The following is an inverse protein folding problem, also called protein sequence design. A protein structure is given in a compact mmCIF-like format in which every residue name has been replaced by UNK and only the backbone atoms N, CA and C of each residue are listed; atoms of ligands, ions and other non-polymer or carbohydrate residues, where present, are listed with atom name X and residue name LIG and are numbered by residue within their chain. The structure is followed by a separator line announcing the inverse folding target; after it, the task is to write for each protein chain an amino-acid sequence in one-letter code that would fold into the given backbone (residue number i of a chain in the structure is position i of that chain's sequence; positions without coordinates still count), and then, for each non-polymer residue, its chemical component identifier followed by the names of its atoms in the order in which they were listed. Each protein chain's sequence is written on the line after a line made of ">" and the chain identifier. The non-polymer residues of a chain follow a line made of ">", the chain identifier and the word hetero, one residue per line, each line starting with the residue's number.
data_IF_993402890646
#
_entry.id   IF_993402890646
#
_cell.length_a   1.000
_cell.length_b   1.000
_cell.length_c   1.000
_cell.angle_alpha   90.00
_cell.angle_beta   90.00
_cell.angle_gamma   90.00
#
_symmetry.space_group_name_H-M   'P 1'
#
loop_
_entity.id
_entity.type
_entity.pdbx_description
1 polymer ?
#
# COMPACT_ATOMS: atom_id res chain seq x y z
N UNK A 1 9.54 -0.73 -10.60
CA UNK A 1 8.58 -0.65 -11.60
C UNK A 1 8.56 0.65 -12.24
N UNK A 2 8.50 0.50 -13.74
CA UNK A 2 9.23 1.96 -14.05
C UNK A 2 7.76 2.82 -14.00
N UNK A 3 6.62 2.29 -14.13
CA UNK A 3 5.42 3.05 -14.11
C UNK A 3 5.24 4.00 -13.04
N UNK A 4 5.50 2.66 -11.84
CA UNK A 4 5.66 3.72 -10.47
C UNK A 4 6.33 5.04 -10.00
N UNK A 5 8.14 4.54 -10.81
CA UNK A 5 8.35 5.72 -10.97
C UNK A 5 8.16 7.27 -11.68
N UNK A 6 7.66 6.62 -12.90
CA UNK A 6 7.09 7.46 -13.85
C UNK A 6 5.76 8.28 -12.54
N UNK A 7 4.84 7.98 -12.47
CA UNK A 7 3.86 8.45 -11.26
C UNK A 7 4.58 9.54 -10.32
N UNK A 8 5.36 8.95 -9.38
CA UNK A 8 6.27 9.69 -8.82
C UNK A 8 6.40 10.89 -9.19
N UNK A 9 7.23 11.09 -10.36
CA UNK A 9 7.83 12.15 -11.12
C UNK A 9 6.74 12.96 -11.69
N UNK A 10 5.67 12.61 -12.52
CA UNK A 10 4.41 13.56 -13.04
C UNK A 10 3.92 14.03 -11.43
N UNK A 11 3.41 12.91 -10.56
CA UNK A 11 1.78 13.48 -9.72
C UNK A 11 2.40 13.63 -8.49
N UNK A 12 4.03 13.00 -7.92
CA UNK A 12 4.58 13.21 -6.47
C UNK A 12 5.25 15.45 -6.27
N UNK A 13 4.53 15.14 -4.91
CA UNK A 13 5.12 16.67 -4.94
C UNK A 13 6.24 16.46 -3.43
N UNK A 14 7.20 17.20 -3.74
CA UNK A 14 8.47 17.01 -2.87
C UNK A 14 8.09 18.29 -1.67
N UNK A 15 7.12 18.08 -0.56
CA UNK A 15 7.07 18.96 0.50
C UNK A 15 8.20 19.43 1.26
N UNK A 16 8.44 20.61 2.43
CA UNK A 16 9.55 20.83 3.30
C UNK A 16 9.80 19.88 4.40
N UNK A 17 10.92 19.24 4.73
CA UNK A 17 11.55 18.07 5.34
C UNK A 17 11.53 17.20 4.32
N UNK A 18 11.43 17.07 3.22
CA UNK A 18 12.15 16.12 1.85
C UNK A 18 10.66 15.05 2.72
N UNK A 19 9.71 15.21 2.79
CA UNK A 19 8.62 14.63 2.82
C UNK A 19 7.68 14.42 1.16
N UNK A 20 7.78 13.33 0.09
CA UNK A 20 7.14 12.95 -0.55
C UNK A 20 5.67 12.70 -0.66
N UNK A 21 4.91 13.77 -1.09
CA UNK A 21 3.50 13.76 -1.20
C UNK A 21 3.14 12.62 -2.67
N UNK A 22 2.35 11.39 -1.99
CA UNK A 22 1.67 10.93 -3.29
C UNK A 22 -0.06 11.00 -3.09
N UNK A 23 -0.91 11.68 -2.80
CA UNK A 23 -1.97 11.37 -2.14
C UNK A 23 -3.12 11.49 -3.54
N UNK A 24 -2.32 12.13 -4.81
CA UNK A 24 -3.07 11.45 -6.05
C UNK A 24 -3.30 9.87 -6.56
N UNK A 25 -2.37 8.60 -6.09
CA UNK A 25 -2.69 8.04 -6.41
C UNK A 25 -2.43 6.68 -5.72
N UNK A 26 -1.92 7.03 -4.80
CA UNK A 26 -2.24 5.85 -2.98
C UNK A 26 -2.47 6.57 -1.89
N UNK A 27 -1.85 7.39 -1.16
CA UNK A 27 -2.75 7.87 0.11
C UNK A 27 -4.30 7.97 0.01
N UNK A 28 -4.57 8.93 -0.79
CA UNK A 28 -5.80 9.28 -0.24
C UNK A 28 -6.87 9.27 -1.48
N UNK A 29 -6.44 9.19 -3.00
CA UNK A 29 -6.89 8.54 -3.98
C UNK A 29 -6.15 7.65 -4.34
N UNK A 30 -6.84 6.28 -4.79
CA UNK A 30 -5.88 5.53 -5.25
C UNK A 30 -5.96 4.97 -6.80
N UNK A 31 -5.18 4.96 -7.22
CA UNK A 31 -4.60 4.19 -8.79
C UNK A 31 -5.26 3.08 -8.65
N UNK A 32 -6.29 2.14 -9.57
CA UNK A 32 -6.46 0.79 -9.38
C UNK A 32 -5.33 0.29 -9.83
N UNK A 33 -5.34 1.08 -11.39
CA UNK A 33 -4.53 -0.12 -12.41
C UNK A 33 -3.27 -0.36 -11.78
N UNK A 34 -2.32 0.95 -11.22
CA UNK A 34 -1.00 0.89 -10.47
C UNK A 34 -0.95 0.19 -9.73
N UNK A 35 -2.47 -0.19 -8.80
CA UNK A 35 -1.98 -1.27 -7.22
C UNK A 35 -1.73 -2.38 -7.68
N UNK A 36 -2.76 -2.46 -9.21
CA UNK A 36 -3.01 -3.84 -9.70
C UNK A 36 -1.06 -4.57 -10.09
N UNK A 37 -0.99 -3.94 -11.07
CA UNK A 37 0.83 -3.85 -11.29
C UNK A 37 1.81 -4.35 -10.21
N UNK A 38 1.70 -3.21 -9.27
CA UNK A 38 2.41 -3.30 -8.30
C UNK A 38 2.09 -4.54 -7.36
N UNK A 39 0.68 -5.08 -7.39
CA UNK A 39 0.32 -6.46 -7.04
C UNK A 39 1.24 -7.77 -7.80
N UNK A 40 1.15 -7.40 -9.02
CA UNK A 40 1.41 -8.50 -9.63
C UNK A 40 2.75 -8.90 -9.39
N UNK A 41 3.60 -7.52 -9.31
CA UNK A 41 5.00 -7.37 -8.73
C UNK A 41 5.45 -7.92 -7.61
N UNK A 42 4.41 -8.18 -6.69
CA UNK A 42 4.90 -8.51 -5.26
C UNK A 42 4.43 -9.92 -5.56
N UNK A 43 3.90 -10.31 -6.39
CA UNK A 43 2.97 -12.23 -6.19
C UNK A 43 4.04 -12.67 -7.15
N UNK A 44 4.79 -12.06 -8.32
CA UNK A 44 6.09 -12.46 -8.94
C UNK A 44 7.58 -12.83 -8.06
N UNK A 45 7.53 -11.91 -7.48
CA UNK A 45 8.56 -11.46 -6.38
C UNK A 45 8.28 -13.00 -5.18
N UNK A 46 7.14 -13.24 -4.58
CA UNK A 46 7.11 -14.28 -3.55
C UNK A 46 6.55 -15.47 -4.14
N UNK A 47 5.66 -15.99 -4.86
CA UNK A 47 5.11 -16.79 -5.07
C UNK A 47 6.13 -18.24 -5.14
N UNK A 48 7.33 -17.92 -5.14
CA UNK A 48 8.36 -19.31 -4.73
C UNK A 48 8.81 -19.55 -3.49
N UNK A 49 8.31 -18.41 -2.91
CA UNK A 49 8.31 -18.66 -1.21
C UNK A 49 6.85 -19.16 -0.62
N UNK A 50 6.06 -20.15 -1.52
CA UNK A 50 5.05 -20.69 -1.16
C UNK A 50 3.75 -19.70 0.23
N UNK A 51 3.60 -18.14 0.18
CA UNK A 51 3.40 -17.50 1.25
C UNK A 51 1.98 -18.07 1.36
N UNK A 52 1.57 -18.19 2.46
CA UNK A 52 0.08 -18.37 2.88
C UNK A 52 -1.19 -17.10 2.97
N UNK A 53 -0.12 -15.83 3.43
CA UNK A 53 -1.56 -14.77 3.90
C UNK A 53 -0.72 -13.46 3.43
N UNK A 54 -1.16 -12.49 3.27
CA UNK A 54 -0.56 -11.13 3.29
C UNK A 54 -0.89 -10.73 4.43
N UNK A 55 0.25 -10.10 4.94
CA UNK A 55 -0.64 -8.81 6.30
C UNK A 55 -0.25 -7.16 6.37
N UNK A 56 -0.89 -6.34 6.14
CA UNK A 56 -0.73 -4.97 6.11
C UNK A 56 -1.14 -3.82 7.66
N UNK A 57 -0.59 -2.78 7.69
CA UNK A 57 -1.14 -2.09 8.58
C UNK A 57 -2.46 -1.27 7.86
N UNK A 58 -3.24 -0.96 8.30
CA UNK A 58 -4.36 0.19 7.84
C UNK A 58 -3.68 1.68 7.71
N UNK A 59 -4.37 2.59 7.19
CA UNK A 59 -5.01 2.50 5.65
C UNK A 59 -4.45 2.40 4.41
N UNK A 60 -3.48 2.87 4.08
CA UNK A 60 -3.23 2.93 2.38
C UNK A 60 -2.28 1.75 2.22
N UNK A 61 -1.58 0.98 3.29
CA UNK A 61 -1.22 -0.36 2.99
C UNK A 61 -2.47 -1.41 2.20
N UNK A 62 -3.90 -1.09 2.32
CA UNK A 62 -4.59 -1.74 2.23
C UNK A 62 -4.43 -2.02 0.57
N UNK A 63 -4.69 -1.40 -0.26
CA UNK A 63 -4.80 -0.64 -1.76
C UNK A 63 -3.23 -2.11 -2.23
N UNK A 64 -2.27 -1.74 -2.20
CA UNK A 64 -1.30 -2.79 -2.71
C UNK A 64 -1.51 -4.04 -2.07
N UNK A 65 -1.70 -4.22 -1.01
CA UNK A 65 -1.96 -5.43 0.08
C UNK A 65 -3.03 -6.11 -0.29
N UNK A 66 -3.95 -5.75 -0.80
CA UNK A 66 -5.14 -6.54 -1.48
C UNK A 66 -4.83 -6.98 -2.63
N UNK A 67 -3.67 -6.11 -4.28
CA UNK A 67 -3.82 -6.61 -5.01
C UNK A 67 -2.66 -7.68 -5.17
N UNK A 68 -2.06 -7.49 -4.37
CA UNK A 68 -1.02 -8.93 -3.84
C UNK A 68 -1.21 -10.20 -3.62
N UNK A 69 -2.64 -9.99 -2.40
CA UNK A 69 -2.92 -10.90 -1.98
C UNK A 69 -3.82 -11.73 -3.03
N UNK A 70 -5.01 -11.30 -3.92
CA UNK A 70 -5.41 -11.24 -4.75
C UNK A 70 -4.71 -12.08 -5.89
N UNK A 71 -3.94 -11.58 -6.77
CA UNK A 71 -2.65 -12.16 -7.57
C UNK A 71 -1.90 -13.53 -6.63
N UNK A 72 -1.70 -13.58 -5.62
CA UNK A 72 -1.28 -14.81 -5.22
C UNK A 72 -2.63 -15.79 -4.55
N UNK A 73 -3.67 -15.65 -4.71
CA UNK A 73 -4.90 -16.29 -4.75
C UNK A 73 -4.64 -16.42 -2.61
N UNK A 74 -4.13 -16.03 -1.98
CA UNK A 74 -4.36 -15.72 -0.35
C UNK A 74 -4.90 -15.09 0.31
N UNK A 75 -5.68 -15.44 1.44
CA UNK A 75 -6.42 -14.38 2.20
C UNK A 75 -5.60 -13.18 2.78
N UNK A 76 -5.86 -11.82 2.87
CA UNK A 76 -5.39 -10.73 3.19
C UNK A 76 -5.37 -10.43 4.95
N UNK A 77 -4.90 -9.87 5.56
CA UNK A 77 -5.38 -9.58 7.18
C UNK A 77 -4.87 -8.16 7.13
N UNK A 78 -5.67 -7.45 8.05
CA UNK A 78 -5.23 -6.20 7.76
C UNK A 78 -4.97 -5.84 9.58
N UNK A 79 -4.01 -5.51 9.87
CA UNK A 79 -3.53 -4.91 11.36
C UNK A 79 -3.92 -3.38 11.68
N UNK A 80 -4.90 -3.39 12.64
CA UNK A 80 -5.83 -2.03 12.57
C UNK A 80 -4.55 -1.47 14.24
N UNK A 81 -4.52 0.17 13.70
CA UNK A 81 -3.98 1.29 14.94
C UNK A 81 -5.05 1.04 16.26
N UNK A 82 -4.28 0.33 17.35
CA UNK A 82 -5.10 0.32 18.30
C UNK A 82 -5.37 1.85 18.79
N UNK A 83 -6.78 2.60 18.68
CA UNK A 83 -7.18 3.53 19.64
C UNK A 83 -6.73 3.07 21.16
N UNK A 84 -5.57 3.97 21.66
CA UNK A 84 -5.28 3.60 23.36
C UNK A 84 -6.52 5.11 23.32
N UNK A 85 -6.73 4.84 23.93
CA UNK A 85 -8.30 6.41 24.35
C UNK A 85 -7.57 6.43 25.74
N UNK A 86 -6.17 7.87 25.10
CA UNK A 86 -6.48 8.53 26.22
C UNK A 86 -7.50 9.32 26.53
N UNK A 87 -8.13 9.16 27.69
CA UNK A 87 -9.73 9.60 27.85
C UNK A 87 -7.97 10.73 28.56
N UNK A 88 -8.23 11.71 28.25
CA UNK A 88 -7.59 13.08 28.59
C UNK A 88 -9.40 13.49 28.94
N UNK A 89 -10.10 13.11 29.91
CA UNK A 89 -10.26 14.19 30.72
C UNK A 89 -9.09 15.04 31.90
N UNK A 90 -9.46 16.48 30.80
CA UNK A 90 -8.72 17.66 31.37
C UNK A 90 -9.30 18.68 30.70
#
# INVERSE_FOLDING_TARGET
>A
MRELLEKIATEGEVLAGGVLKVDRFLNHQVDPQLMKRIGEAFAGRFCGERPTKVLTLESSGISPAIMAAYELGIPLVVARKPIWLCKKTC
#
